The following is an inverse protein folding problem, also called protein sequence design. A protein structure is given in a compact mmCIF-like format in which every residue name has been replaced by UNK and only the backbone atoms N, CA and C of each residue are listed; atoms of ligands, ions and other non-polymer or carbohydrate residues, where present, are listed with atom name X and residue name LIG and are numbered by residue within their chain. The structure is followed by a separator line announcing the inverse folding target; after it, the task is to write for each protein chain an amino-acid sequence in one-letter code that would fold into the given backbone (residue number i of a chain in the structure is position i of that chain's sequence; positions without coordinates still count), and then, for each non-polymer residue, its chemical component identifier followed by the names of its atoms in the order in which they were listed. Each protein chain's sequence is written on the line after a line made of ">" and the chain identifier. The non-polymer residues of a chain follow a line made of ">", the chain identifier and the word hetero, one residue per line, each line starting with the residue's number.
data_IF_133852423161
#
_entry.id   IF_133852423161
#
_cell.length_a   1.000
_cell.length_b   1.000
_cell.length_c   1.000
_cell.angle_alpha   90.00
_cell.angle_beta   90.00
_cell.angle_gamma   90.00
#
_symmetry.space_group_name_H-M   'P 1'
#
loop_
_entity.id
_entity.type
_entity.pdbx_description
1 polymer ?
#
# COMPACT_ATOMS: atom_id res chain seq x y z
N UNK A 1 -1.10 6.00 -15.34
CA UNK A 1 -1.22 6.74 -14.32
C UNK A 1 -0.97 8.07 -14.64
N UNK A 2 -2.03 8.85 -13.72
CA UNK A 2 -1.95 10.48 -13.67
C UNK A 2 -1.08 10.87 -12.02
N UNK A 3 -0.11 11.45 -12.14
CA UNK A 3 0.52 12.10 -11.06
C UNK A 3 0.25 13.33 -10.56
N UNK A 4 0.97 13.37 -9.20
CA UNK A 4 -0.18 15.12 -8.75
C UNK A 4 0.98 15.16 -7.67
N UNK A 5 1.16 16.82 -7.42
CA UNK A 5 1.77 17.39 -6.21
C UNK A 5 1.73 16.85 -5.13
N UNK A 6 1.80 16.10 -4.29
CA UNK A 6 1.95 15.99 -2.59
C UNK A 6 1.93 17.44 -1.72
N UNK A 7 1.35 18.53 -1.82
CA UNK A 7 1.18 19.18 -1.11
C UNK A 7 2.21 20.39 -0.81
N UNK A 8 3.21 20.03 0.13
CA UNK A 8 4.13 20.87 0.36
C UNK A 8 5.60 20.20 0.11
N UNK A 9 5.09 18.71 0.04
CA UNK A 9 6.65 17.61 0.11
C UNK A 9 7.57 17.88 -1.04
N UNK A 10 7.04 17.97 -2.38
CA UNK A 10 7.94 17.69 -3.70
C UNK A 10 7.63 16.40 -3.64
N UNK A 11 7.07 15.35 -3.39
CA UNK A 11 6.56 14.22 -4.12
C UNK A 11 5.56 14.36 -4.70
N UNK A 12 5.69 13.07 -6.07
CA UNK A 12 5.18 13.02 -6.81
C UNK A 12 4.07 12.08 -6.86
N UNK A 13 3.34 11.73 -6.28
CA UNK A 13 2.54 10.54 -6.00
C UNK A 13 1.09 10.58 -6.99
N UNK A 14 0.60 9.19 -7.32
CA UNK A 14 -0.45 8.76 -7.72
C UNK A 14 -1.47 9.44 -7.93
N UNK A 15 -2.58 9.83 -8.47
CA UNK A 15 -4.33 9.94 -8.81
C UNK A 15 -4.62 9.23 -7.70
N UNK A 16 -4.45 7.92 -7.75
CA UNK A 16 -5.09 7.30 -7.16
C UNK A 16 -3.98 6.18 -6.16
N UNK A 17 -4.20 6.10 -4.82
CA UNK A 17 -3.47 5.52 -3.98
C UNK A 17 -4.21 4.31 -3.39
N UNK A 18 -3.20 3.03 -2.51
CA UNK A 18 -3.91 1.93 -2.11
C UNK A 18 -4.06 1.77 -0.86
N UNK A 19 -5.65 1.90 -0.35
CA UNK A 19 -5.98 2.10 0.91
C UNK A 19 -5.83 0.33 1.48
N UNK A 20 -4.98 0.52 2.50
CA UNK A 20 -4.19 -0.70 3.11
C UNK A 20 -5.60 -1.60 4.30
N UNK A 21 -6.26 -0.77 4.62
CA UNK A 21 -7.76 -1.12 6.05
C UNK A 21 -7.54 -2.78 5.76
N UNK A 22 -8.23 -3.21 5.14
CA UNK A 22 -8.74 -4.76 4.05
C UNK A 22 -7.45 -5.42 4.53
N UNK A 23 -6.62 -4.78 3.88
CA UNK A 23 -4.96 -6.39 3.95
C UNK A 23 -4.66 -6.23 5.53
N UNK A 24 -5.23 -5.83 6.89
CA UNK A 24 -4.75 -5.59 8.26
C UNK A 24 -5.88 -6.84 9.07
N UNK A 25 -6.83 -7.68 8.31
CA UNK A 25 -7.43 -8.80 8.28
C UNK A 25 -8.80 -9.04 9.45
N UNK A 26 -8.29 -7.85 10.61
CA UNK A 26 -9.13 -7.66 11.47
C UNK A 26 -10.85 -7.58 11.43
N UNK A 27 -10.79 -6.30 10.68
CA UNK A 27 -12.14 -5.47 10.29
C UNK A 27 -12.91 -5.73 8.86
N UNK A 28 -12.59 -6.26 7.73
CA UNK A 28 -12.99 -6.64 6.55
C UNK A 28 -12.94 -8.07 6.51
N UNK A 29 -12.64 -8.94 6.94
CA UNK A 29 -13.06 -10.29 7.60
C UNK A 29 -11.42 -10.91 6.87
N UNK A 30 -11.52 -12.60 7.17
CA UNK A 30 -9.97 -13.02 6.86
C UNK A 30 -9.30 -12.82 5.74
N UNK A 31 -8.19 -11.89 5.77
CA UNK A 31 -7.49 -11.89 4.74
C UNK A 31 -6.33 -12.82 4.42
N UNK A 32 -5.53 -13.75 3.17
CA UNK A 32 -4.63 -14.27 2.98
C UNK A 32 -3.54 -13.05 2.55
N UNK A 33 -2.41 -12.79 3.29
CA UNK A 33 -1.33 -12.12 3.08
C UNK A 33 -0.31 -12.13 1.78
N UNK A 34 -0.50 -13.53 1.05
CA UNK A 34 -0.06 -13.60 0.15
C UNK A 34 -1.03 -13.53 -1.36
N UNK A 35 -2.82 -13.09 -1.10
CA UNK A 35 -2.83 -12.28 -1.99
C UNK A 35 -3.04 -10.95 -1.78
N UNK A 36 -3.13 -10.14 -0.53
CA UNK A 36 -3.04 -9.01 0.10
C UNK A 36 -1.10 -8.65 -0.99
N UNK A 37 -0.58 -9.39 -0.57
CA UNK A 37 0.75 -9.04 -1.74
C UNK A 37 0.67 -8.89 -3.16
N UNK A 38 0.03 -9.67 -3.12
CA UNK A 38 -0.36 -9.68 -4.57
C UNK A 38 -1.32 -8.37 -4.84
N UNK A 39 -1.89 -8.28 -4.16
CA UNK A 39 -3.10 -6.90 -4.74
C UNK A 39 -1.74 -6.09 -4.89
N UNK A 40 -0.90 -5.78 -3.84
CA UNK A 40 -0.33 -4.50 -3.42
C UNK A 40 0.83 -4.77 -5.18
N UNK A 41 1.49 -5.86 -5.52
CA UNK A 41 2.53 -5.76 -6.84
C UNK A 41 1.41 -5.33 -7.65
N UNK A 42 0.14 -5.85 -8.17
CA UNK A 42 -0.77 -5.04 -9.29
C UNK A 42 -1.09 -3.87 -8.93
N UNK A 43 -1.24 -3.49 -7.78
CA UNK A 43 -1.60 -1.85 -7.94
C UNK A 43 -0.21 -1.00 -8.52
N UNK A 44 0.97 -1.56 -7.70
CA UNK A 44 1.99 -0.75 -7.85
C UNK A 44 2.64 -0.68 -9.70
N UNK A 45 2.57 -2.62 -10.40
CA UNK A 45 2.78 -2.90 -11.38
C UNK A 45 1.35 -1.75 -12.48
N UNK A 46 0.79 -1.57 -11.97
CA UNK A 46 0.03 -0.32 -12.82
C UNK A 46 -0.12 1.50 -12.52
N UNK A 47 1.28 1.05 -11.95
CA UNK A 47 1.42 2.57 -11.67
C UNK A 47 1.04 3.60 -10.48
N UNK A 48 0.59 2.91 -9.23
CA UNK A 48 0.20 3.14 -7.84
C UNK A 48 1.82 3.44 -7.59
N UNK A 49 2.30 4.45 -6.75
CA UNK A 49 2.85 4.77 -6.16
C UNK A 49 2.91 5.48 -4.30
N UNK A 50 1.46 5.31 -3.94
CA UNK A 50 1.44 5.73 -2.67
C UNK A 50 0.57 4.72 -1.99
N UNK A 51 0.66 4.47 -0.69
CA UNK A 51 -0.07 3.47 -0.02
C UNK A 51 -0.10 4.11 1.57
N UNK A 52 -1.77 3.83 1.41
CA UNK A 52 -2.19 4.46 2.99
C UNK A 52 -2.37 3.30 3.99
N UNK A 53 -1.40 3.54 5.37
CA UNK A 53 -2.08 2.12 6.02
C UNK A 53 -1.80 2.87 7.46
N UNK A 54 -2.41 2.27 8.44
CA UNK A 54 -2.18 2.49 9.59
C UNK A 54 -2.00 1.73 10.81
N UNK A 55 -1.24 1.87 12.22
CA UNK A 55 -1.05 1.52 13.19
C UNK A 55 -2.29 0.45 13.90
N UNK A 56 -3.81 0.69 13.39
CA UNK A 56 -5.16 0.64 13.87
C UNK A 56 -5.22 -0.51 13.13
N UNK A 57 -4.71 -0.95 11.56
CA UNK A 57 -5.02 -1.61 10.87
C UNK A 57 -4.39 -3.20 11.35
N UNK A 58 -5.52 -4.15 11.95
CA UNK A 58 -4.94 -5.31 12.47
C UNK A 58 -3.87 -5.09 13.50
N UNK A 59 -3.98 -3.97 14.57
CA UNK A 59 -2.78 -3.94 15.56
C UNK A 59 -1.48 -3.73 15.09
N UNK A 60 -1.20 -3.29 13.66
CA UNK A 60 -0.10 -3.19 13.03
C UNK A 60 0.51 -4.39 12.02
N UNK A 61 -0.75 -5.25 11.64
CA UNK A 61 -0.60 -6.42 10.85
C UNK A 61 -0.65 -5.91 9.20
N UNK A 62 -1.30 -4.81 8.75
CA UNK A 62 -1.07 -4.00 8.09
C UNK A 62 0.18 -3.19 7.26
N UNK A 63 0.58 -2.95 8.31
CA UNK A 63 2.58 -2.28 8.29
C UNK A 63 3.19 -3.37 7.97
N UNK A 64 3.27 -4.67 8.91
CA UNK A 64 3.99 -5.99 8.23
C UNK A 64 3.62 -6.07 7.02
N UNK A 65 2.70 -6.54 6.35
CA UNK A 65 2.10 -6.88 5.18
C UNK A 65 3.07 -6.14 4.26
N UNK A 66 3.05 -4.62 4.28
CA UNK A 66 3.71 -3.87 3.57
C UNK A 66 5.31 -3.94 2.81
N UNK A 67 5.01 -3.61 4.79
CA UNK A 67 7.15 -4.28 4.99
C UNK A 67 7.28 -5.15 4.66
N UNK A 68 6.51 -6.59 4.12
CA UNK A 68 7.60 -7.63 3.24
C UNK A 68 7.24 -7.54 2.08
N UNK A 69 6.12 -6.51 1.47
CA UNK A 69 5.81 -6.13 0.26
C UNK A 69 7.34 -5.08 -0.45
N UNK A 70 7.86 -4.31 0.47
CA UNK A 70 8.42 -3.47 0.07
C UNK A 70 9.67 -3.83 -0.24
N UNK A 71 10.39 -5.13 0.49
CA UNK A 71 11.47 -5.69 0.54
C UNK A 71 11.70 -6.17 -1.14
N UNK A 72 10.59 -6.38 -1.95
CA UNK A 72 10.72 -6.86 -2.91
C UNK A 72 10.55 -5.66 -4.60
N UNK A 73 10.53 -4.60 -3.66
CA UNK A 73 10.74 -3.75 -4.70
C UNK A 73 11.75 -2.62 -4.93
N UNK A 74 12.05 -1.82 -6.14
CA UNK A 74 13.29 -1.45 -6.02
C UNK A 74 12.90 0.42 -6.26
N UNK A 75 11.60 0.61 -6.54
CA UNK A 75 10.96 1.73 -7.19
C UNK A 75 10.47 2.40 -5.91
N UNK A 76 10.40 3.78 -5.86
CA UNK A 76 9.85 4.69 -4.70
C UNK A 76 8.53 4.95 -4.77
N UNK A 77 8.26 4.19 -3.45
CA UNK A 77 6.74 4.24 -3.00
C UNK A 77 6.64 4.57 -1.78
N UNK A 78 6.02 5.68 -1.64
CA UNK A 78 4.61 6.80 -0.45
C UNK A 78 4.08 6.24 0.15
#
# INVERSE_FOLDING_TARGET
>A
MKFRAFGKLGWSVSEIGFGAWAIGGDMWGPQDDRESIKALHRAVDNGVNFIDTAQGYGKGHSEEVIGKFLKERDEEIY
#
